data_IF_832752391126
#
_entry.id   IF_832752391126
#
_cell.length_a   1.000
_cell.length_b   1.000
_cell.length_c   1.000
_cell.angle_alpha   90.00
_cell.angle_beta   90.00
_cell.angle_gamma   90.00
#
_symmetry.space_group_name_H-M   'P 1'
#
loop_
_entity.id
_entity.type
_entity.pdbx_description
1 polymer ?
#
# COMPACT_ATOMS: atom_id res chain seq x y z
N UNK A 1 28.46 26.32 4.21
CA UNK A 1 27.35 27.67 3.63
C UNK A 1 27.00 26.84 2.73
N UNK A 2 25.56 26.22 2.74
CA UNK A 2 25.05 25.21 1.81
C UNK A 2 24.22 25.14 2.50
N UNK A 3 22.96 26.51 2.51
CA UNK A 3 21.39 26.19 2.78
C UNK A 3 20.53 25.17 2.22
N UNK A 4 20.85 24.04 2.54
CA UNK A 4 19.47 22.60 1.60
C UNK A 4 18.05 23.06 1.78
N UNK A 5 17.95 23.83 1.11
CA UNK A 5 16.18 24.20 0.90
C UNK A 5 15.05 22.52 1.72
N UNK A 6 15.08 22.66 2.56
CA UNK A 6 14.46 21.44 3.17
C UNK A 6 12.95 21.64 2.30
N UNK A 7 13.11 21.01 1.26
CA UNK A 7 11.80 20.72 0.44
C UNK A 7 10.86 19.83 1.15
N UNK A 8 9.28 19.83 1.27
CA UNK A 8 8.59 19.35 2.25
C UNK A 8 8.33 17.73 1.53
N UNK A 9 8.81 16.83 1.98
CA UNK A 9 9.03 15.70 1.64
C UNK A 9 7.68 15.11 0.90
N UNK A 10 6.83 15.44 1.22
CA UNK A 10 5.26 15.57 1.07
C UNK A 10 4.43 16.51 0.32
N UNK A 11 3.24 16.32 -0.63
CA UNK A 11 2.48 16.69 -1.17
C UNK A 11 0.90 16.12 -1.16
N UNK A 12 0.50 17.12 0.12
CA UNK A 12 -0.77 17.02 0.55
C UNK A 12 -1.79 17.43 -0.95
N UNK A 13 -2.74 16.43 -0.76
CA UNK A 13 -3.80 16.64 -2.41
C UNK A 13 -5.03 16.98 -1.88
N UNK A 14 -5.86 17.61 -2.25
CA UNK A 14 -7.16 18.44 -1.89
C UNK A 14 -8.06 17.40 -1.13
N UNK A 15 -7.65 15.65 -1.65
CA UNK A 15 -8.63 13.86 -0.85
C UNK A 15 -8.09 13.87 0.27
N UNK A 16 -7.00 14.99 0.96
CA UNK A 16 -6.35 14.30 1.80
C UNK A 16 -5.29 13.13 1.83
N UNK A 17 -4.84 12.81 0.28
CA UNK A 17 -3.81 12.45 0.40
C UNK A 17 -2.11 12.37 0.25
N UNK A 18 -1.65 12.25 1.05
CA UNK A 18 0.19 12.57 1.06
C UNK A 18 0.54 11.76 -0.29
N UNK A 19 1.47 12.36 -0.84
CA UNK A 19 2.49 11.78 -1.92
C UNK A 19 3.72 12.26 -1.76
N UNK A 20 4.70 11.23 -1.60
CA UNK A 20 5.86 11.53 -1.35
C UNK A 20 6.77 12.27 -2.47
N UNK A 21 7.45 13.23 -2.26
CA UNK A 21 8.22 14.04 -4.00
C UNK A 21 8.97 12.93 -4.40
N UNK A 22 9.75 11.76 -3.87
CA UNK A 22 10.46 10.92 -4.22
C UNK A 22 9.58 9.94 -5.49
N UNK A 23 8.02 10.03 -5.00
CA UNK A 23 7.57 8.59 -5.57
C UNK A 23 7.37 9.14 -6.83
N UNK A 24 7.48 7.96 -8.08
CA UNK A 24 7.31 8.16 -9.22
C UNK A 24 6.14 7.35 -9.79
N UNK A 25 5.14 8.40 -10.18
CA UNK A 25 3.96 7.94 -10.70
C UNK A 25 3.97 7.67 -12.44
N UNK A 26 4.23 6.98 -12.46
CA UNK A 26 4.18 6.66 -14.53
C UNK A 26 3.36 6.19 -14.55
N UNK A 27 1.99 6.57 -14.79
CA UNK A 27 0.72 5.97 -14.89
C UNK A 27 0.20 6.48 -16.76
N UNK A 28 0.18 5.92 -17.95
CA UNK A 28 0.12 6.07 -18.91
C UNK A 28 -1.62 6.91 -19.62
N UNK A 29 -2.71 5.97 -18.84
CA UNK A 29 -4.16 5.86 -18.85
C UNK A 29 -4.47 6.78 -17.56
N UNK A 30 -4.67 5.42 -16.67
CA UNK A 30 -5.67 6.03 -15.34
C UNK A 30 -5.11 5.65 -14.42
N UNK A 31 -4.93 6.28 -13.52
CA UNK A 31 -4.61 6.43 -11.71
C UNK A 31 -5.94 7.24 -11.24
N UNK A 32 -6.70 6.61 -10.14
CA UNK A 32 -7.61 6.91 -9.58
C UNK A 32 -7.07 6.60 -7.74
N UNK A 33 -7.01 7.75 -7.25
CA UNK A 33 -6.61 7.96 -5.93
C UNK A 33 -8.09 8.20 -4.97
N UNK A 34 -8.73 7.54 -4.61
CA UNK A 34 -10.22 7.63 -3.88
C UNK A 34 -9.66 7.87 -2.04
N UNK A 35 -8.76 8.79 -2.00
CA UNK A 35 -8.78 10.23 -1.01
C UNK A 35 -8.22 9.36 0.43
N UNK A 36 -7.53 10.16 1.21
CA UNK A 36 -6.84 9.74 2.71
C UNK A 36 -5.79 9.00 2.23
N UNK A 37 -4.99 8.83 1.25
CA UNK A 37 -3.91 7.42 0.48
C UNK A 37 -2.35 7.99 1.16
N UNK A 38 -1.88 7.45 1.72
CA UNK A 38 -0.36 7.72 1.71
C UNK A 38 0.68 7.06 0.83
N UNK A 39 1.73 7.82 -0.36
CA UNK A 39 2.39 7.42 -0.52
C UNK A 39 3.84 7.37 0.11
N UNK A 40 4.48 6.73 0.27
CA UNK A 40 6.20 7.15 1.12
C UNK A 40 6.92 6.43 -0.02
N UNK A 41 7.67 6.97 -1.49
CA UNK A 41 8.63 6.95 -1.41
C UNK A 41 8.15 5.81 -2.66
N UNK A 42 7.52 5.82 -3.68
CA UNK A 42 6.84 4.55 -3.82
C UNK A 42 6.59 4.80 -5.57
N UNK A 43 6.84 3.65 -6.48
CA UNK A 43 7.06 3.59 -7.87
C UNK A 43 5.68 2.58 -8.12
N UNK A 44 4.77 3.65 -8.90
CA UNK A 44 3.65 3.65 -9.39
C UNK A 44 4.11 3.55 -11.06
N UNK A 45 3.83 2.27 -11.59
CA UNK A 45 4.18 2.52 -13.04
C UNK A 45 2.90 0.80 -13.70
N UNK A 46 1.93 1.08 -14.45
CA UNK A 46 1.22 0.69 -15.46
C UNK A 46 0.34 1.57 -15.41
N UNK A 47 -0.75 0.72 -16.78
CA UNK A 47 -1.76 1.23 -17.47
C UNK A 47 -2.65 1.16 -16.40
N UNK A 48 -3.28 0.73 -15.84
CA UNK A 48 -4.69 0.92 -15.14
C UNK A 48 -4.45 0.93 -13.58
N UNK A 49 -4.01 1.67 -12.77
CA UNK A 49 -3.67 1.32 -11.53
C UNK A 49 -5.27 2.22 -10.60
N UNK A 50 -6.04 1.58 -10.03
CA UNK A 50 -6.85 1.60 -8.88
C UNK A 50 -6.78 1.84 -7.55
N UNK A 51 -6.67 2.62 -7.07
CA UNK A 51 -5.90 2.53 -5.42
C UNK A 51 -7.32 3.19 -3.95
N UNK A 52 -8.25 2.69 -3.47
CA UNK A 52 -9.01 2.93 -2.65
C UNK A 52 -8.71 3.75 -1.85
N UNK A 53 -9.92 4.13 -1.18
CA UNK A 53 -9.53 4.78 0.34
C UNK A 53 -8.99 4.36 1.32
N UNK A 54 -8.24 5.33 1.65
CA UNK A 54 -7.59 5.22 3.20
C UNK A 54 -6.07 4.10 2.83
N UNK A 55 -5.97 4.01 2.11
CA UNK A 55 -4.25 3.42 1.18
C UNK A 55 -3.52 3.71 1.61
N UNK A 56 -2.57 2.84 2.59
CA UNK A 56 -1.10 3.38 2.71
C UNK A 56 0.04 2.20 1.81
N UNK A 57 0.61 3.25 1.23
CA UNK A 57 1.72 2.42 0.31
C UNK A 57 3.03 2.82 1.23
N UNK A 58 4.26 2.04 2.12
CA UNK A 58 5.34 2.32 2.17
C UNK A 58 6.30 2.74 1.27
N UNK A 59 7.80 2.78 2.25
CA UNK A 59 8.69 3.03 1.18
C UNK A 59 9.07 1.78 0.43
N UNK A 60 9.45 2.04 -1.20
CA UNK A 60 10.03 1.48 -1.73
C UNK A 60 8.79 0.33 -2.53
N UNK A 61 7.92 0.38 -2.41
CA UNK A 61 6.69 -0.33 -3.01
C UNK A 61 6.74 -0.13 -4.24
N UNK A 62 6.78 -1.05 -5.18
CA UNK A 62 6.75 -1.16 -6.09
C UNK A 62 5.25 -1.89 -7.14
N UNK A 63 4.23 -1.16 -7.63
CA UNK A 63 3.36 -1.71 -8.22
C UNK A 63 3.65 -1.28 -9.80
N UNK A 64 3.53 -2.36 -10.48
CA UNK A 64 3.18 -2.74 -11.59
C UNK A 64 2.30 -3.52 -12.72
N UNK A 65 2.05 -2.87 -13.95
CA UNK A 65 0.78 -3.01 -14.80
C UNK A 65 -0.57 -3.01 -14.41
N UNK A 66 -1.68 -3.63 -14.45
CA UNK A 66 -3.03 -3.78 -14.00
C UNK A 66 -3.38 -3.70 -12.24
N UNK A 67 -3.35 -2.50 -11.85
CA UNK A 67 -3.73 -3.11 -10.38
C UNK A 67 -4.93 -2.76 -9.60
N UNK A 68 -5.54 -3.49 -9.10
CA UNK A 68 -6.66 -2.53 -7.99
C UNK A 68 -6.75 -3.02 -6.55
N UNK A 69 -6.55 -2.09 -5.95
CA UNK A 69 -5.95 -1.80 -4.37
C UNK A 69 -7.81 -1.59 -3.97
N UNK A 70 -8.32 -2.17 -2.93
CA UNK A 70 -9.42 -2.22 -2.39
C UNK A 70 -9.00 -1.34 -0.92
N UNK A 71 -10.29 -0.60 -0.44
CA UNK A 71 -10.12 0.58 0.43
C UNK A 71 -9.27 -0.29 1.98
N UNK A 72 -9.22 0.83 2.89
CA UNK A 72 -8.33 0.26 3.64
C UNK A 72 -7.05 -0.92 3.83
N UNK A 73 -6.42 -0.87 2.72
CA UNK A 73 -5.68 -1.51 2.23
C UNK A 73 -4.01 -0.87 2.96
N UNK A 74 -3.05 -1.78 3.53
CA UNK A 74 -2.00 -1.51 3.44
C UNK A 74 -0.93 -2.03 2.85
N UNK A 75 -0.27 -1.58 2.08
CA UNK A 75 1.47 -2.33 1.43
C UNK A 75 2.60 -1.64 2.00
N UNK A 76 3.27 -2.64 2.49
CA UNK A 76 4.33 -2.99 3.26
C UNK A 76 5.29 -2.15 2.78
N UNK A 77 7.04 -1.78 3.32
CA UNK A 77 7.89 -1.24 2.63
C UNK A 77 8.63 -2.41 1.31
N UNK A 78 9.25 -2.67 0.56
CA UNK A 78 9.67 -3.07 -1.03
C UNK A 78 8.67 -4.60 -0.89
N UNK A 79 7.12 -4.27 -1.03
CA UNK A 79 6.33 -4.93 -1.34
C UNK A 79 6.07 -4.52 -3.02
N UNK A 80 6.75 -5.67 -3.59
CA UNK A 80 6.35 -6.08 -5.05
C UNK A 80 5.26 -6.30 -5.56
N UNK A 81 4.24 -5.56 -5.90
CA UNK A 81 2.41 -6.00 -6.80
C UNK A 81 2.63 -6.15 -8.38
N UNK A 82 2.44 -6.72 -8.83
CA UNK A 82 2.87 -7.34 -10.78
C UNK A 82 1.20 -8.01 -10.81
N UNK A 83 0.17 -6.85 -11.64
CA UNK A 83 -0.78 -7.39 -12.22
C UNK A 83 -1.73 -8.31 -11.34
N UNK A 84 -2.22 -7.49 -10.40
CA UNK A 84 -2.65 -8.14 -9.44
C UNK A 84 -3.83 -7.60 -8.57
N UNK A 85 -4.69 -7.91 -8.07
CA UNK A 85 -6.26 -7.36 -7.57
C UNK A 85 -6.15 -7.43 -6.24
N UNK A 86 -6.04 -6.58 -5.33
CA UNK A 86 -5.81 -6.63 -3.90
C UNK A 86 -7.65 -6.03 -3.36
N UNK A 87 -8.27 -7.01 -2.49
CA UNK A 87 -9.62 -6.57 -1.90
C UNK A 87 -9.57 -5.50 -0.83
N UNK A 88 -10.31 -5.40 -0.30
CA UNK A 88 -10.31 -4.41 0.92
C UNK A 88 -10.17 -5.12 1.93
N UNK A 89 -9.36 -4.08 3.30
CA UNK A 89 -9.02 -4.66 3.98
C UNK A 89 -8.21 -5.52 4.05
N UNK A 90 -7.34 -5.19 2.69
CA UNK A 90 -5.92 -6.36 3.00
C UNK A 90 -4.62 -6.10 3.64
N UNK A 91 -3.98 -6.70 4.11
CA UNK A 91 -2.60 -5.97 4.65
C UNK A 91 -1.46 -7.12 4.41
N UNK A 92 -0.32 -6.51 3.17
CA UNK A 92 0.97 -7.02 2.66
C UNK A 92 1.66 -6.75 3.35
N UNK A 93 2.47 -7.56 4.19
CA UNK A 93 3.93 -8.03 4.87
C UNK A 93 5.11 -6.61 4.16
N UNK A 94 6.02 -6.27 4.99
CA UNK A 94 6.93 -6.08 4.22
C UNK A 94 7.37 -7.00 2.97
N UNK A 95 8.68 -6.99 2.20
CA UNK A 95 9.28 -7.43 1.55
C UNK A 95 8.26 -8.91 0.56
N UNK A 96 6.53 -8.84 0.38
CA UNK A 96 6.23 -9.62 -0.18
C UNK A 96 6.47 -9.57 -1.57
N UNK A 97 6.20 -10.23 -2.64
CA UNK A 97 6.26 -9.95 -4.23
C UNK A 97 4.98 -11.08 -4.43
N UNK A 98 3.73 -10.39 -5.18
CA UNK A 98 2.89 -10.30 -5.72
C UNK A 98 2.42 -10.52 -7.13
N UNK A 99 2.45 -11.71 -7.65
CA UNK A 99 2.68 -11.35 -9.52
C UNK A 99 1.36 -12.08 -9.87
N UNK A 100 0.40 -11.84 -10.46
CA UNK A 100 -0.73 -12.17 -11.31
C UNK A 100 -1.79 -12.98 -10.32
N UNK A 101 -1.89 -12.40 -9.35
CA UNK A 101 -2.36 -12.80 -8.04
C UNK A 101 -3.91 -11.87 -7.84
N UNK A 102 -5.34 -13.03 -7.46
CA UNK A 102 -6.68 -12.42 -6.66
C UNK A 102 -6.57 -12.39 -5.22
N UNK A 103 -6.49 -11.30 -4.38
CA UNK A 103 -6.25 -11.43 -2.76
C UNK A 103 -7.77 -11.08 -2.87
N UNK A 104 -8.44 -11.88 -2.10
CA UNK A 104 -9.96 -11.39 -1.36
C UNK A 104 -9.81 -10.45 -0.12
N UNK A 105 -11.20 -10.31 0.12
CA UNK A 105 -11.42 -8.64 1.39
C UNK A 105 -10.51 -9.73 2.52
N UNK A 106 -9.88 -8.68 3.35
CA UNK A 106 -9.77 -9.12 4.89
C UNK A 106 -8.74 -10.29 4.59
N UNK A 107 -7.58 -10.04 3.79
CA UNK A 107 -6.44 -10.96 3.72
C UNK A 107 -5.31 -10.49 4.35
N UNK A 108 -4.16 -11.31 4.55
CA UNK A 108 -2.66 -10.96 5.26
C UNK A 108 -1.50 -11.51 4.61
N UNK A 109 -0.97 -10.82 3.74
CA UNK A 109 0.15 -11.74 3.19
C UNK A 109 1.43 -11.70 4.26
N UNK A 110 1.88 -12.56 4.50
CA UNK A 110 3.14 -12.57 5.36
C UNK A 110 4.42 -11.59 4.83
N UNK A 111 5.49 -11.72 5.52
CA UNK A 111 6.58 -10.34 4.99
C UNK A 111 7.62 -11.80 4.49
N UNK A 112 7.78 -10.95 3.01
CA UNK A 112 8.82 -12.30 2.29
C UNK A 112 7.83 -13.35 1.89
N UNK A 113 6.98 -13.11 1.42
CA UNK A 113 6.21 -14.30 0.96
C UNK A 113 6.05 -14.12 -0.64
N UNK A 114 6.18 -14.76 -1.39
CA UNK A 114 6.02 -15.03 -3.15
C UNK A 114 5.02 -15.31 -3.20
N UNK A 115 4.17 -14.86 -3.72
CA UNK A 115 2.76 -15.51 -4.41
C UNK A 115 2.79 -15.05 -5.71
N UNK A 116 2.50 -15.94 -6.73
CA UNK A 116 2.28 -16.14 -7.80
C UNK A 116 1.52 -17.07 -8.68
N UNK A 117 0.33 -16.60 -9.44
CA UNK A 117 -0.64 -17.03 -9.98
C UNK A 117 -1.76 -17.39 -9.01
N UNK A 118 -2.05 -16.95 -7.58
CA UNK A 118 -2.62 -17.55 -6.47
C UNK A 118 -3.72 -16.47 -6.29
N UNK A 119 -5.33 -17.25 -6.12
CA UNK A 119 -6.25 -16.59 -5.68
C UNK A 119 -5.87 -17.05 -4.27
N UNK A 120 -5.83 -15.91 -3.11
CA UNK A 120 -6.63 -16.08 -1.69
C UNK A 120 -7.74 -15.74 -1.53
N UNK A 121 -9.01 -16.88 -0.77
CA UNK A 121 -9.82 -16.59 -0.62
C UNK A 121 -10.08 -15.74 0.47
N UNK A 122 -11.37 -14.74 0.91
CA UNK A 122 -11.52 -13.83 1.86
C UNK A 122 -10.88 -14.13 3.26
N UNK A 123 -10.51 -13.25 4.14
CA UNK A 123 -10.94 -13.83 5.74
C UNK A 123 -8.92 -15.07 5.69
N UNK A 124 -8.13 -14.85 5.07
CA UNK A 124 -6.76 -16.12 4.90
C UNK A 124 -5.48 -15.16 5.43
N UNK A 125 -4.75 -15.70 5.75
CA UNK A 125 -4.04 -15.64 6.37
C UNK A 125 -2.86 -16.01 5.40
N UNK A 126 -1.84 -15.69 4.30
CA UNK A 126 -1.37 -16.22 3.44
C UNK A 126 -0.15 -15.61 3.99
N UNK A 127 0.76 -17.30 3.32
CA UNK A 127 2.41 -16.74 3.54
C UNK A 127 3.13 -18.36 2.45
N UNK A 128 4.33 -17.83 2.34
CA UNK A 128 5.07 -18.94 0.92
C UNK A 128 5.74 -19.28 1.50
N UNK A 129 5.84 -20.44 1.54
CA UNK A 129 6.89 -21.27 1.78
C UNK A 129 7.84 -22.13 0.34
N UNK A 130 8.95 -21.73 0.07
CA UNK A 130 10.04 -22.61 -1.02
C UNK A 130 9.07 -21.93 -1.92
N UNK A 131 8.58 -20.34 -2.36
CA UNK A 131 7.60 -20.38 -3.87
C UNK A 131 6.57 -20.74 -3.48
N UNK A 132 5.78 -21.11 -3.34
CA UNK A 132 4.60 -21.90 -2.60
C UNK A 132 3.36 -21.24 -1.80
N UNK A 133 2.15 -20.66 -2.68
CA UNK A 133 1.40 -19.96 -1.46
C UNK A 133 0.96 -21.14 -0.72
N UNK A 134 0.96 -20.98 0.62
CA UNK A 134 0.18 -21.71 1.85
C UNK A 134 -0.50 -20.80 2.62
N UNK A 135 -1.86 -21.36 2.48
CA UNK A 135 -2.69 -20.36 3.37
C UNK A 135 -2.73 -21.06 5.07
N UNK A 136 -1.89 -20.02 6.28
CA UNK A 136 -1.61 -20.32 7.03
C UNK A 136 -2.81 -20.41 7.97
N UNK A 137 -3.68 -19.41 8.24
CA UNK A 137 -4.90 -19.59 8.77
C UNK A 137 -5.59 -19.43 8.04
N UNK A 138 -6.82 -19.55 8.22
CA UNK A 138 -8.40 -18.93 8.08
C UNK A 138 -9.03 -18.40 9.23
N UNK A 139 -9.78 -17.55 9.59
CA UNK A 139 -9.91 -16.75 10.35
C UNK A 139 -11.29 -15.80 10.07
N UNK A 140 -12.65 -15.93 10.32
CA UNK A 140 -13.12 -15.69 10.19
C UNK A 140 -13.94 -14.18 11.21
N UNK A 141 -13.20 -14.30 12.18
CA UNK A 141 -13.68 -12.92 13.14
C UNK A 141 -12.27 -12.23 13.70
N UNK A 142 -12.95 -10.95 13.35
CA UNK A 142 -12.18 -9.41 13.81
C UNK A 142 -11.19 -9.05 13.48
N UNK A 143 -10.35 -9.90 11.98
CA UNK A 143 -9.22 -9.47 11.72
C UNK A 143 -9.51 -7.82 11.04
N UNK A 144 -10.74 -7.82 10.64
CA UNK A 144 -11.13 -6.35 9.69
C UNK A 144 -11.01 -5.45 10.96
N UNK A 145 -11.33 -5.35 12.05
CA UNK A 145 -11.26 -4.28 13.24
C UNK A 145 -9.70 -4.09 13.22
N UNK A 146 -8.96 -4.68 13.95
CA UNK A 146 -7.46 -4.92 13.65
C UNK A 146 -6.97 -4.25 12.54
N UNK A 147 -6.96 -4.44 11.09
CA UNK A 147 -6.64 -4.42 10.11
C UNK A 147 -6.66 -2.43 9.30
N UNK A 148 -8.08 -2.23 10.29
CA UNK A 148 -8.89 -0.68 10.15
C UNK A 148 -7.99 -0.01 10.91
N UNK A 149 -7.39 0.00 12.18
CA UNK A 149 -6.84 0.65 13.16
C UNK A 149 -5.24 0.55 12.41
N UNK A 150 -4.56 -0.31 11.66
CA UNK A 150 -3.46 0.21 11.23
C UNK A 150 -3.38 1.12 10.18
N UNK A 151 -4.32 0.82 9.65
CA UNK A 151 -4.19 1.60 8.34
C UNK A 151 -4.34 3.55 8.83
N UNK A 152 -5.06 3.79 9.80
CA UNK A 152 -5.59 4.92 10.39
C UNK A 152 -4.14 5.44 11.25
N UNK A 153 -3.80 4.79 12.12
CA UNK A 153 -2.60 5.11 12.85
C UNK A 153 -1.26 5.27 12.04
N UNK A 154 -1.28 4.82 10.99
CA UNK A 154 0.16 4.77 9.66
C UNK A 154 -0.59 6.37 9.00
N UNK A 155 -1.72 6.98 8.79
CA UNK A 155 -2.22 8.12 8.14
C UNK A 155 -2.03 9.43 8.81
N UNK A 156 -2.58 9.18 10.40
CA UNK A 156 -2.30 10.19 11.42
C UNK A 156 -0.69 10.62 11.69
N UNK A 157 -0.27 8.97 11.86
CA UNK A 157 1.69 9.31 12.28
C UNK A 157 1.97 10.03 11.28
N UNK A 158 1.92 9.84 9.79
CA UNK A 158 2.46 10.69 8.45
C UNK A 158 1.62 12.19 8.67
N UNK A 159 0.50 12.41 8.59
CA UNK A 159 -0.01 13.56 8.87
C UNK A 159 0.65 14.31 9.82
N UNK A 160 0.71 14.00 11.21
CA UNK A 160 1.73 14.39 12.42
C UNK A 160 3.23 14.82 11.46
N UNK A 161 4.01 14.27 10.85
CA UNK A 161 5.11 14.73 10.30
C UNK A 161 4.67 15.56 9.00
N UNK A 162 4.23 15.69 8.77
CA UNK A 162 3.61 16.74 7.53
C UNK A 162 3.65 17.93 8.23
N UNK A 163 2.85 17.73 9.26
CA UNK A 163 2.15 18.92 10.00
C UNK A 163 3.06 19.85 10.66
N UNK A 164 4.29 18.55 11.31
CA UNK A 164 5.47 19.05 12.02
C UNK A 164 6.55 19.81 11.15
N UNK A 165 7.03 19.33 9.54
CA UNK A 165 7.13 20.21 8.59
C UNK A 165 6.95 21.23 8.40
N UNK A 166 5.49 21.57 8.30
CA UNK A 166 5.16 22.96 8.25
C UNK A 166 5.49 23.89 9.07
N UNK A 167 5.45 23.86 10.60
CA UNK A 167 5.28 24.22 11.78
C UNK A 167 6.86 24.59 11.86
N UNK A 168 8.05 24.21 11.21
CA UNK A 168 9.39 24.87 11.03
C UNK A 168 9.82 25.67 10.28
N UNK A 169 8.83 25.83 9.70
CA UNK A 169 8.78 27.26 8.16
C UNK A 169 8.14 28.44 8.74
N UNK A 170 7.35 28.30 9.83
CA UNK A 170 7.07 29.78 10.37
C UNK A 170 8.00 30.21 11.18
#
# INVERSE_FOLDING_TARGET
>A
MSTDTQTTQYIRTSTLSYISRSSILTTPETLLLSGKCVLTSTHLSGDDIKIGRSVCLDAGSVLKGTIVVGKNTMIGPKAEIIDSNLGSYCHVCPSASLTNCVIKDCCVVLPGSVLKNFTCPPYSVVGSENGVAVIVRQSSDNMEFLLEGQCEEMWERVGIIVESEEEQRE
#
